data_IF_850367396907
#
_entry.id   IF_850367396907
#
_cell.length_a   1.000
_cell.length_b   1.000
_cell.length_c   1.000
_cell.angle_alpha   90.00
_cell.angle_beta   90.00
_cell.angle_gamma   90.00
#
_symmetry.space_group_name_H-M   'P 1'
#
loop_
_entity.id
_entity.type
_entity.pdbx_description
1 polymer ?
#
# COMPACT_ATOMS: atom_id res chain seq x y z
N UNK A 1 -11.70 -15.47 -8.26
CA UNK A 1 -10.50 -14.53 -8.58
C UNK A 1 -9.98 -13.82 -6.85
N UNK A 2 -8.53 -14.52 -6.68
CA UNK A 2 -8.13 -14.51 -5.23
C UNK A 2 -7.91 -13.26 -4.94
N UNK A 3 -7.71 -12.49 -6.07
CA UNK A 3 -7.53 -10.72 -5.47
C UNK A 3 -8.67 -10.10 -4.93
N UNK A 4 -9.55 -10.10 -5.26
CA UNK A 4 -10.96 -9.40 -4.51
C UNK A 4 -10.95 -9.76 -3.12
N UNK A 5 -10.47 -11.29 -2.84
CA UNK A 5 -11.06 -11.78 -1.10
C UNK A 5 -10.16 -11.30 -0.45
N UNK A 6 -8.48 -11.32 -1.08
CA UNK A 6 -7.53 -11.18 -0.32
C UNK A 6 -7.36 -9.74 -0.08
N UNK A 7 -8.12 -8.44 -0.98
CA UNK A 7 -8.60 -7.38 -0.50
C UNK A 7 -9.02 -6.96 1.04
N UNK A 8 -10.32 -7.50 0.51
CA UNK A 8 -11.64 -7.20 1.33
C UNK A 8 -10.92 -7.37 2.61
N UNK A 9 -10.27 -9.10 3.14
CA UNK A 9 -9.63 -8.98 4.20
C UNK A 9 -8.78 -8.52 4.84
N UNK A 10 -7.60 -8.38 4.38
CA UNK A 10 -7.07 -7.13 4.93
C UNK A 10 -7.72 -5.88 5.37
N UNK A 11 -8.50 -5.59 4.21
CA UNK A 11 -8.87 -3.79 4.57
C UNK A 11 -10.29 -4.19 5.77
N UNK A 12 -10.74 -5.36 5.88
CA UNK A 12 -11.59 -5.40 7.24
C UNK A 12 -11.01 -6.10 8.30
N UNK A 13 -9.86 -6.53 8.36
CA UNK A 13 -9.05 -7.06 9.50
C UNK A 13 -8.45 -5.60 10.60
N UNK A 14 -7.85 -4.72 9.21
CA UNK A 14 -6.97 -3.46 9.88
C UNK A 14 -8.02 -2.35 9.91
N UNK A 15 -9.42 -2.68 10.08
CA UNK A 15 -10.52 -1.09 9.78
C UNK A 15 -11.75 -1.39 10.28
N UNK A 16 -11.39 -2.75 12.09
CA UNK A 16 -12.69 -3.17 12.55
C UNK A 16 -13.77 -2.24 12.80
N UNK A 17 -13.94 -0.83 13.13
CA UNK A 17 -14.34 0.05 13.26
C UNK A 17 -14.74 1.26 11.97
N UNK A 18 -14.53 1.06 11.25
CA UNK A 18 -14.58 1.43 9.98
C UNK A 18 -15.40 0.77 8.94
N UNK A 19 -16.29 1.66 8.26
CA UNK A 19 -16.51 1.21 6.99
C UNK A 19 -16.17 0.76 5.92
N UNK A 20 -16.94 -0.53 5.33
CA UNK A 20 -15.88 -1.38 3.84
C UNK A 20 -15.66 -0.20 2.90
N UNK A 21 -14.66 -0.62 2.53
CA UNK A 21 -14.22 0.29 1.59
C UNK A 21 -14.96 -0.14 0.25
N UNK A 22 -15.11 1.38 -0.50
CA UNK A 22 -16.20 1.21 -1.70
C UNK A 22 -14.98 1.45 -2.81
N UNK A 23 -14.60 0.23 -3.81
CA UNK A 23 -14.55 0.34 -5.10
C UNK A 23 -15.19 -0.47 -6.36
N UNK A 24 -14.08 0.08 -7.49
CA UNK A 24 -14.55 -0.52 -8.93
C UNK A 24 -13.51 -1.19 -9.53
N UNK A 25 -13.55 -2.51 -9.37
CA UNK A 25 -12.33 -3.01 -9.98
C UNK A 25 -12.17 -2.36 -11.48
N UNK A 26 -10.79 -2.51 -12.25
CA UNK A 26 -10.32 -1.86 -13.59
C UNK A 26 -9.97 -2.64 -14.44
N UNK A 27 -9.71 -2.36 -15.85
CA UNK A 27 -8.42 -3.06 -16.34
C UNK A 27 -7.26 -1.88 -16.31
N UNK A 28 -6.19 -2.37 -16.45
CA UNK A 28 -5.23 -1.66 -15.74
C UNK A 28 -4.84 -0.39 -17.27
N UNK A 29 -5.72 -0.50 -18.66
CA UNK A 29 -5.83 0.56 -19.51
C UNK A 29 -7.49 1.50 -19.44
N UNK A 30 -7.88 1.40 -18.38
CA UNK A 30 -8.95 2.25 -17.96
C UNK A 30 -8.38 3.85 -16.33
N UNK A 31 -7.24 2.99 -16.55
CA UNK A 31 -6.37 3.71 -15.41
C UNK A 31 -6.06 5.28 -15.92
N UNK A 32 -6.75 6.46 -15.73
CA UNK A 32 -6.07 7.53 -16.30
C UNK A 32 -4.24 7.72 -16.10
N UNK A 33 -3.79 8.79 -16.64
CA UNK A 33 -2.31 9.09 -16.47
C UNK A 33 -2.91 10.24 -15.27
N UNK A 34 -1.92 10.56 -14.42
CA UNK A 34 -0.33 10.10 -14.24
C UNK A 34 -0.59 8.36 -13.45
N UNK A 35 -2.30 7.77 -12.84
CA UNK A 35 -1.91 6.98 -12.15
C UNK A 35 -1.57 5.73 -12.81
N UNK A 36 -1.89 5.78 -14.56
CA UNK A 36 -1.75 4.54 -14.74
C UNK A 36 0.21 4.12 -14.60
N UNK A 37 0.61 5.19 -15.04
CA UNK A 37 2.42 5.37 -15.02
C UNK A 37 3.06 4.87 -13.29
N UNK A 38 2.04 5.11 -12.59
CA UNK A 38 2.77 4.89 -11.01
C UNK A 38 2.21 3.52 -10.27
N UNK A 39 0.67 3.02 -11.00
CA UNK A 39 0.41 1.74 -10.09
C UNK A 39 0.75 0.75 -11.52
N UNK A 40 0.91 0.66 -12.78
CA UNK A 40 0.83 -0.19 -13.40
C UNK A 40 2.04 -0.64 -13.54
N UNK A 41 2.69 -1.59 -12.95
CA UNK A 41 4.12 -2.27 -12.86
C UNK A 41 4.01 -3.47 -12.09
N UNK A 42 5.28 -4.00 -11.96
CA UNK A 42 5.58 -5.01 -11.42
C UNK A 42 6.58 -4.76 -10.41
N UNK A 43 7.17 -3.62 -10.18
CA UNK A 43 7.69 -3.39 -8.91
C UNK A 43 6.96 -2.92 -7.56
N UNK A 44 7.84 -2.48 -6.94
CA UNK A 44 7.65 -1.87 -5.50
C UNK A 44 7.15 -0.44 -6.06
N UNK A 45 6.16 0.24 -5.03
CA UNK A 45 5.32 1.50 -5.44
C UNK A 45 6.36 2.67 -4.49
N UNK A 46 6.93 1.51 -3.61
CA UNK A 46 8.37 3.13 -2.71
C UNK A 46 8.98 3.79 -3.55
N UNK A 47 9.89 2.61 -4.63
CA UNK A 47 10.47 3.29 -5.30
C UNK A 47 10.22 3.81 -6.68
N UNK A 48 8.91 3.63 -7.15
CA UNK A 48 8.30 4.81 -7.88
C UNK A 48 7.89 5.71 -7.69
N UNK A 49 7.30 5.91 -6.59
CA UNK A 49 6.86 7.30 -5.94
C UNK A 49 8.10 8.10 -5.14
N UNK A 50 9.06 7.13 -4.87
CA UNK A 50 10.47 8.19 -4.17
C UNK A 50 10.38 8.85 -5.80
N UNK A 51 10.43 8.10 -6.77
CA UNK A 51 11.53 8.47 -7.96
C UNK A 51 9.88 9.93 -8.66
N UNK A 52 8.68 9.43 -8.51
CA UNK A 52 8.04 10.28 -9.14
C UNK A 52 8.20 11.99 -8.29
N UNK A 53 8.16 11.47 -6.92
CA UNK A 53 7.91 12.67 -5.72
C UNK A 53 9.70 13.32 -5.84
N UNK A 54 10.18 12.69 -6.32
CA UNK A 54 11.83 13.21 -5.81
C UNK A 54 12.32 13.18 -4.68
N UNK A 55 11.57 12.39 -3.62
CA UNK A 55 11.88 12.73 -2.40
C UNK A 55 11.78 11.18 -1.88
N UNK A 56 12.46 10.64 -0.73
CA UNK A 56 12.57 9.54 0.24
C UNK A 56 10.91 9.70 0.86
N UNK A 57 10.40 8.57 0.89
CA UNK A 57 9.25 8.04 1.81
C UNK A 57 9.10 7.66 3.31
N UNK A 58 9.18 8.54 3.60
CA UNK A 58 8.58 7.82 5.57
C UNK A 58 7.06 7.71 5.95
N UNK A 59 7.33 6.13 6.81
CA UNK A 59 5.75 5.54 6.94
C UNK A 59 4.78 6.51 8.65
N UNK A 60 4.15 6.76 8.30
CA UNK A 60 3.07 8.09 9.24
C UNK A 60 2.43 6.44 9.84
N UNK A 61 2.21 5.64 10.90
CA UNK A 61 1.42 4.62 10.91
C UNK A 61 0.00 5.26 11.76
N UNK A 62 -0.84 4.93 11.38
CA UNK A 62 -2.77 5.15 11.70
C UNK A 62 -2.77 4.30 12.49
N UNK A 63 -2.61 2.87 12.25
CA UNK A 63 -2.96 1.28 12.90
C UNK A 63 -2.52 0.81 12.72
N UNK A 64 -2.15 0.45 13.94
CA UNK A 64 -1.63 -1.79 13.49
C UNK A 64 -2.37 -2.49 14.57
N UNK A 65 -2.26 -3.87 14.47
CA UNK A 65 -2.87 -4.50 15.50
C UNK A 65 -1.70 -5.77 15.11
N UNK A 66 -1.77 -7.17 15.34
CA UNK A 66 -0.95 -9.02 15.65
C UNK A 66 -1.97 -9.24 16.11
N UNK A 67 -1.74 -10.76 15.46
CA UNK A 67 -2.67 -11.86 15.57
C UNK A 67 -1.37 -13.02 16.60
N UNK A 68 -0.13 -12.67 16.07
CA UNK A 68 0.95 -13.45 16.58
C UNK A 68 1.69 -13.61 15.53
N UNK A 69 1.17 -14.15 14.48
CA UNK A 69 1.77 -14.48 12.95
C UNK A 69 1.13 -13.55 11.76
N UNK A 70 0.30 -12.58 11.74
CA UNK A 70 0.22 -11.65 10.87
C UNK A 70 0.17 -10.18 11.69
N UNK A 71 0.97 -9.41 11.22
CA UNK A 71 0.91 -7.72 11.27
C UNK A 71 0.32 -7.12 10.51
N UNK A 72 -0.88 -6.46 11.23
CA UNK A 72 -1.83 -5.73 9.84
C UNK A 72 -1.00 -3.86 10.46
N UNK A 73 -0.87 -3.64 9.35
CA UNK A 73 -0.74 -1.97 9.60
C UNK A 73 -2.24 -1.06 8.47
N UNK A 74 -2.20 0.08 8.80
CA UNK A 74 -3.04 1.40 7.90
C UNK A 74 -1.56 2.46 8.07
N UNK A 75 -0.96 2.77 7.05
CA UNK A 75 -0.52 4.21 7.02
C UNK A 75 -0.21 4.85 6.23
N UNK A 76 0.39 6.07 6.25
CA UNK A 76 0.58 6.85 5.11
C UNK A 76 1.70 6.53 4.82
N UNK A 77 2.24 6.84 3.51
CA UNK A 77 3.46 7.15 2.96
C UNK A 77 3.50 9.02 2.57
N UNK A 78 4.37 9.47 3.31
CA UNK A 78 4.74 10.87 3.08
C UNK A 78 6.23 11.31 2.59
N UNK A 79 6.24 12.00 2.07
CA UNK A 79 7.54 12.61 1.44
C UNK A 79 8.75 13.04 2.76
N UNK A 80 9.75 12.62 2.98
CA UNK A 80 10.29 12.96 3.97
C UNK A 80 10.68 14.56 4.30
N UNK A 81 11.25 15.57 3.06
CA UNK A 81 11.14 16.85 2.77
C UNK A 81 9.92 17.71 2.86
N UNK A 82 8.67 17.47 2.16
CA UNK A 82 7.55 18.09 2.75
C UNK A 82 6.30 17.65 3.62
N UNK A 83 6.33 16.83 3.78
CA UNK A 83 5.26 15.91 4.57
C UNK A 83 4.17 15.41 4.08
N UNK A 84 4.34 15.66 2.76
CA UNK A 84 3.18 15.42 1.66
C UNK A 84 2.27 13.77 1.51
N UNK A 85 1.56 13.27 1.82
CA UNK A 85 1.04 12.28 1.74
C UNK A 85 0.55 11.92 0.46
N UNK A 86 1.54 10.76 0.05
CA UNK A 86 1.42 10.19 -1.31
C UNK A 86 1.14 9.02 -1.46
N UNK A 87 0.74 8.08 -0.61
CA UNK A 87 -0.06 6.55 -0.43
C UNK A 87 -0.81 6.69 0.72
N UNK A 88 -1.79 6.00 0.58
CA UNK A 88 -2.77 5.40 1.65
C UNK A 88 -2.51 3.90 1.40
N UNK A 89 -1.61 3.42 2.93
CA UNK A 89 -1.92 1.82 2.73
C UNK A 89 -2.01 0.98 3.23
N UNK A 90 -2.97 -0.51 3.06
CA UNK A 90 -3.27 -1.03 4.33
C UNK A 90 -2.83 -2.16 4.20
N UNK A 91 -1.83 -2.97 5.08
CA UNK A 91 -1.00 -4.42 4.48
C UNK A 91 -1.29 -5.16 5.61
N UNK A 92 -1.42 -6.66 5.22
CA UNK A 92 -0.93 -7.54 5.72
C UNK A 92 0.56 -8.25 5.83
N UNK A 93 0.92 -8.15 6.51
CA UNK A 93 2.40 -8.94 6.48
C UNK A 93 2.49 -9.92 7.42
N UNK A 94 3.09 -11.23 6.69
CA UNK A 94 3.35 -12.22 7.20
C UNK A 94 4.83 -12.70 7.75
N UNK A 95 4.62 -12.25 9.31
CA UNK A 95 6.02 -11.72 10.03
C UNK A 95 6.96 -12.96 9.75
N UNK A 96 6.23 -15.00 9.89
CA UNK A 96 6.91 -15.41 10.29
C UNK A 96 7.89 -15.55 8.52
N UNK A 97 7.28 -14.80 7.43
CA UNK A 97 7.85 -15.10 6.08
C UNK A 97 9.07 -14.07 6.44
N UNK A 98 9.49 -13.51 6.83
CA UNK A 98 10.61 -12.36 6.98
C UNK A 98 11.97 -12.82 7.55
N UNK A 99 13.25 -12.31 7.71
CA UNK A 99 14.00 -12.68 8.00
C UNK A 99 13.98 -12.07 9.41
N UNK A 100 14.26 -12.82 10.28
CA UNK A 100 14.55 -12.05 11.74
C UNK A 100 14.86 -10.73 12.11
N UNK A 101 16.17 -10.62 11.42
CA UNK A 101 16.52 -8.77 11.87
C UNK A 101 15.25 -7.78 11.07
N UNK A 102 14.39 -8.31 10.81
CA UNK A 102 13.72 -7.39 10.07
C UNK A 102 12.24 -7.12 10.43
N UNK A 103 11.95 -8.28 11.27
CA UNK A 103 10.88 -7.92 12.00
C UNK A 103 10.61 -6.99 13.20
N UNK A 104 11.36 -6.64 13.82
CA UNK A 104 11.79 -5.24 14.69
C UNK A 104 11.15 -4.28 13.90
N UNK A 105 12.13 -4.19 12.44
CA UNK A 105 11.92 -2.99 12.22
C UNK A 105 10.86 -2.88 11.43
N UNK A 106 9.77 -3.80 11.08
CA UNK A 106 8.67 -3.58 10.52
C UNK A 106 7.39 -3.23 11.31
N UNK A 107 7.80 -3.59 12.40
CA UNK A 107 6.42 -3.06 13.61
C UNK A 107 7.26 -1.96 14.49
N UNK A 108 8.23 -1.50 14.25
CA UNK A 108 8.44 -0.34 14.59
C UNK A 108 7.93 0.27 13.55
N UNK A 109 7.89 0.83 12.19
CA UNK A 109 6.70 0.71 11.39
C UNK A 109 7.51 2.56 11.40
N UNK A 110 8.51 2.46 10.49
CA UNK A 110 9.26 4.00 10.48
C UNK A 110 9.40 4.38 8.88
N UNK A 111 9.77 2.60 7.92
CA UNK A 111 10.15 2.50 6.93
C UNK A 111 9.27 1.93 6.17
N UNK A 112 8.97 1.98 4.73
CA UNK A 112 8.20 1.25 4.23
C UNK A 112 8.77 -0.28 3.63
N UNK A 113 7.79 -1.12 3.85
CA UNK A 113 8.09 -2.32 3.47
C UNK A 113 9.08 -2.77 2.45
N UNK A 114 8.47 -2.00 1.42
CA UNK A 114 9.34 -2.52 -0.14
C UNK A 114 10.90 -1.34 -0.08
N UNK A 115 10.60 -0.37 0.74
CA UNK A 115 12.01 0.21 1.26
C UNK A 115 13.27 -0.52 2.01
N UNK A 116 12.29 -1.25 2.81
CA UNK A 116 13.14 -2.09 4.04
C UNK A 116 13.67 -3.33 2.96
N UNK A 117 12.79 -3.81 2.50
CA UNK A 117 13.52 -5.53 1.69
C UNK A 117 14.63 -4.55 0.22
N UNK A 118 14.27 -3.65 -0.02
CA UNK A 118 15.07 -3.42 -0.71
C UNK A 118 16.67 -3.05 0.10
N UNK A 119 16.18 -2.35 1.13
CA UNK A 119 18.04 -2.01 1.77
C UNK A 119 18.64 -3.12 2.61
N UNK A 120 17.86 -4.07 2.71
CA UNK A 120 18.28 -5.52 3.07
C UNK A 120 18.96 -6.44 2.34
N UNK A 121 18.71 -5.68 0.72
CA UNK A 121 18.94 -7.26 -0.35
C UNK A 121 18.07 -8.16 0.14
N UNK A 122 17.14 -8.52 0.52
CA UNK A 122 15.68 -9.21 0.58
C UNK A 122 15.53 -9.84 -0.87
N UNK A 123 15.51 -10.90 -1.44
CA UNK A 123 15.06 -11.41 -2.45
C UNK A 123 13.61 -11.34 -2.70
N UNK A 124 12.60 -10.55 -3.92
CA UNK A 124 11.22 -10.69 -3.82
C UNK A 124 10.57 -10.27 -5.52
N UNK A 125 9.52 -11.06 -5.18
CA UNK A 125 8.97 -10.41 -6.46
C UNK A 125 7.66 -9.94 -5.91
N UNK A 126 7.13 -8.84 -6.83
CA UNK A 126 6.14 -7.62 -6.34
C UNK A 126 4.96 -8.18 -7.65
N UNK A 127 3.50 -8.42 -7.75
CA UNK A 127 2.58 -8.63 -8.08
C UNK A 127 1.70 -8.14 -8.68
N UNK A 128 0.81 -7.11 -9.09
CA UNK A 128 -0.51 -6.57 -9.10
C UNK A 128 -1.38 -7.57 -9.15
N UNK A 129 -2.34 -7.52 -8.21
CA UNK A 129 -3.75 -8.24 -8.65
C UNK A 129 -4.91 -8.16 -8.85
N UNK A 130 -5.37 -6.24 -8.67
CA UNK A 130 -6.04 -6.01 -8.82
C UNK A 130 -5.69 -4.03 -9.31
N UNK A 131 -6.63 -3.63 -9.96
CA UNK A 131 -6.36 -1.94 -10.02
C UNK A 131 -8.15 -1.57 -9.86
N UNK A 132 -8.26 -0.64 -9.18
CA UNK A 132 -8.94 -0.19 -8.60
C UNK A 132 -9.48 1.36 -8.75
N UNK A 133 -11.02 1.42 -8.63
CA UNK A 133 -11.12 3.32 -8.85
C UNK A 133 -11.49 3.65 -7.44
N UNK A 134 -11.21 4.01 -6.39
CA UNK A 134 -11.88 3.76 -5.03
C UNK A 134 -12.72 5.19 -4.80
N UNK A 135 -13.67 4.87 -4.41
CA UNK A 135 -14.56 6.12 -3.71
C UNK A 135 -13.64 5.95 -2.59
N UNK A 136 -13.26 7.53 -1.94
CA UNK A 136 -12.88 7.72 -0.89
C UNK A 136 -13.80 7.75 0.93
N UNK A 137 -13.39 7.11 1.58
CA UNK A 137 -13.95 7.43 3.01
C UNK A 137 -13.59 8.43 3.62
N UNK A 138 -14.23 8.58 4.96
CA UNK A 138 -13.74 9.87 5.60
C UNK A 138 -12.02 9.40 6.39
N UNK A 139 -11.88 8.34 6.85
CA UNK A 139 -10.18 8.59 7.08
C UNK A 139 -9.37 8.62 6.01
N UNK A 140 -9.99 8.17 4.51
CA UNK A 140 -8.77 8.77 3.51
C UNK A 140 -9.27 10.34 2.93
N UNK A 141 -10.62 10.63 2.87
CA UNK A 141 -10.69 12.12 3.04
C UNK A 141 -9.66 13.02 4.26
N UNK A 142 -10.12 12.50 4.81
CA UNK A 142 -9.38 13.24 6.39
C UNK A 142 -7.24 12.83 5.76
N UNK A 143 -6.88 11.93 5.91
CA UNK A 143 -5.12 12.03 5.05
C UNK A 143 -5.06 12.40 4.18
N UNK A 144 -5.55 12.40 3.09
CA UNK A 144 -5.46 13.02 1.77
C UNK A 144 -5.52 14.64 1.73
N UNK A 145 -6.80 15.17 2.26
CA UNK A 145 -7.54 16.76 2.48
C UNK A 145 -8.33 16.46 0.84
N UNK A 146 -8.70 15.20 0.35
CA UNK A 146 -9.39 14.67 -0.67
C UNK A 146 -11.12 15.55 0.08
N UNK A 147 -12.34 15.12 -1.31
CA UNK A 147 -13.43 15.53 -1.45
C UNK A 147 -14.60 14.14 -1.87
N UNK A 148 -15.59 13.96 -1.23
CA UNK A 148 -16.16 12.86 -1.63
C UNK A 148 -16.19 12.50 -2.71
N UNK A 149 -16.44 13.28 -3.41
CA UNK A 149 -16.71 13.33 -5.38
C UNK A 149 -14.83 13.03 -5.56
N UNK A 150 -13.97 12.52 -5.11
CA UNK A 150 -12.78 12.34 -5.72
C UNK A 150 -13.16 11.22 -6.28
N UNK A 151 -12.44 11.08 -7.70
CA UNK A 151 -12.22 9.54 -8.00
C UNK A 151 -10.61 8.69 -7.40
N UNK A 152 -10.50 7.92 -6.56
CA UNK A 152 -9.32 7.94 -6.38
C UNK A 152 -8.75 6.55 -7.43
N UNK A 153 -7.73 6.55 -7.34
CA UNK A 153 -6.99 5.01 -8.18
C UNK A 153 -5.97 4.61 -7.09
N UNK A 154 -5.37 2.89 -7.26
CA UNK A 154 -5.11 2.29 -6.51
C UNK A 154 -4.92 0.95 -6.54
N UNK A 155 -3.83 0.27 -6.22
CA UNK A 155 -3.96 -1.37 -6.67
C UNK A 155 -4.16 -2.34 -5.33
N UNK A 156 -4.50 -3.14 -5.54
CA UNK A 156 -4.11 -4.73 -4.47
C UNK A 156 -2.80 -5.65 -5.37
N UNK A 157 -1.94 -5.32 -4.20
CA UNK A 157 -0.73 -5.88 -4.63
C UNK A 157 -0.16 -7.31 -3.94
N UNK A 158 0.71 -8.22 -3.87
CA UNK A 158 1.30 -9.21 -3.40
C UNK A 158 2.63 -9.34 -3.34
N UNK A 159 3.38 -9.32 -2.24
CA UNK A 159 4.59 -9.34 -2.11
C UNK A 159 5.06 -10.95 -1.22
N UNK A 160 5.95 -11.19 -2.46
CA UNK A 160 6.52 -13.30 -3.05
C UNK A 160 7.87 -13.31 -2.53
N UNK A 161 8.22 -13.92 -1.17
CA UNK A 161 9.46 -14.23 -0.96
C UNK A 161 10.41 -15.00 -2.44
N UNK A 162 11.98 -14.80 -1.70
CA UNK A 162 12.27 -16.24 -2.14
C UNK A 162 12.01 -17.72 -2.87
N UNK A 163 11.37 -18.24 -1.66
CA UNK A 163 10.72 -19.46 -1.43
C UNK A 163 10.01 -19.61 -2.04
N UNK A 164 9.09 -18.95 -2.43
CA UNK A 164 7.64 -18.79 -2.42
C UNK A 164 6.15 -18.28 -2.05
N UNK A 165 6.61 -17.77 -0.99
CA UNK A 165 5.85 -17.66 0.23
C UNK A 165 5.73 -16.28 0.49
N UNK A 166 4.26 -16.09 0.82
CA UNK A 166 3.54 -14.49 0.54
C UNK A 166 3.93 -14.09 1.89
N UNK A 167 4.79 -12.84 1.77
CA UNK A 167 5.27 -12.04 2.77
C UNK A 167 4.31 -10.99 2.95
N UNK A 168 3.68 -10.31 2.13
CA UNK A 168 2.08 -9.37 2.53
C UNK A 168 1.70 -9.24 1.18
N UNK A 169 0.24 -8.66 1.42
CA UNK A 169 -0.95 -8.30 0.53
C UNK A 169 -1.08 -6.85 0.94
N UNK A 170 -1.12 -6.06 0.36
CA UNK A 170 -1.51 -4.55 0.05
C UNK A 170 -2.60 -3.91 -0.29
N UNK A 171 -3.25 -2.89 0.05
CA UNK A 171 -4.01 -2.31 -1.00
C UNK A 171 -3.23 -0.52 -0.91
N UNK A 172 -3.16 -0.08 -1.90
CA UNK A 172 -2.03 0.95 -1.98
C UNK A 172 -3.12 1.93 -2.74
N UNK A 173 -3.59 2.91 -2.41
CA UNK A 173 -3.99 3.91 -3.05
C UNK A 173 -3.73 5.39 -2.98
N UNK A 174 -3.41 5.85 -4.18
CA UNK A 174 -2.67 7.22 -4.38
C UNK A 174 -3.91 8.48 -4.37
N UNK A 175 -3.20 9.42 -3.42
CA UNK A 175 -4.10 10.78 -3.47
C UNK A 175 -4.43 11.30 -4.56
N UNK A 176 -5.56 11.92 -4.95
CA UNK A 176 -5.32 13.18 -5.50
C UNK A 176 -4.52 13.95 -6.36
N UNK A 177 -4.26 13.89 -8.04
CA UNK A 177 -2.88 14.32 -8.61
C UNK A 177 -3.25 15.25 -9.71
N UNK A 178 -2.29 16.59 -9.60
CA UNK A 178 -3.01 17.12 -10.71
C UNK A 178 -2.31 16.23 -12.47
N UNK A 179 -3.47 16.77 -12.99
CA UNK A 179 -2.94 16.47 -14.17
C UNK A 179 -2.03 17.21 -14.98
N UNK A 180 -1.15 16.77 -15.26
CA UNK A 180 -0.10 17.83 -16.10
C UNK A 180 -0.31 17.63 -17.74
#
# INVERSE_FOLDING_TARGET
PIGSRGLGDVYKRQARKLPKLSFVELDPDQIPEPYQSLLVHDGDMTSRLEAYHESKLLVSSLRSSSDGKSYFREVLLKTKESDLAVEYGAIEIALQHLPDELRPLVVEAKQPLGGLLNEHRIPYSSAPRAFLKVSPDGPIIEAFGAVESDELFGRSNEITGFNGDVIARIVEILPPLDEN
#
